data_IF_515453061881
#
_entry.id   IF_515453061881
#
_cell.length_a   1.000
_cell.length_b   1.000
_cell.length_c   1.000
_cell.angle_alpha   90.00
_cell.angle_beta   90.00
_cell.angle_gamma   90.00
#
_symmetry.space_group_name_H-M   'P 1'
#
loop_
_entity.id
_entity.type
_entity.pdbx_description
1 polymer ?
#
# COMPACT_ATOMS: atom_id res chain seq x y z
N UNK A 1 8.76 3.33 -11.92
CA UNK A 1 9.04 2.90 -10.79
C UNK A 1 8.71 1.62 -10.71
N UNK A 2 7.01 1.71 -11.10
CA UNK A 2 6.36 -0.05 -10.69
C UNK A 2 6.89 -0.81 -11.75
N UNK A 3 7.67 -0.65 -12.63
CA UNK A 3 8.98 -1.94 -13.85
C UNK A 3 9.60 -1.93 -12.43
N UNK A 4 10.93 -1.29 -11.97
CA UNK A 4 11.81 -1.87 -11.13
C UNK A 4 11.06 -2.44 -10.00
N UNK A 5 10.47 -1.85 -9.07
CA UNK A 5 9.45 -2.85 -8.07
C UNK A 5 8.96 -4.16 -8.63
N UNK A 6 8.83 -4.42 -9.85
CA UNK A 6 7.60 -5.50 -9.74
C UNK A 6 9.37 -6.56 -10.33
N UNK A 7 10.38 -6.13 -10.97
CA UNK A 7 11.75 -6.75 -11.12
C UNK A 7 12.29 -7.50 -9.91
N UNK A 8 12.16 -6.40 -9.18
CA UNK A 8 13.06 -6.75 -7.58
C UNK A 8 11.81 -7.71 -6.85
N UNK A 9 10.73 -7.95 -7.03
CA UNK A 9 9.66 -9.12 -6.09
C UNK A 9 9.76 -9.64 -7.00
N UNK A 10 9.98 -10.08 -8.22
CA UNK A 10 10.37 -11.17 -9.33
C UNK A 10 11.04 -12.10 -8.72
N UNK A 11 12.32 -10.75 -8.73
CA UNK A 11 14.19 -11.56 -8.10
C UNK A 11 14.00 -12.25 -6.66
N UNK A 12 13.28 -11.61 -5.39
CA UNK A 12 13.23 -11.78 -4.45
C UNK A 12 12.37 -13.10 -4.23
N UNK A 13 11.19 -13.17 -5.14
CA UNK A 13 10.17 -14.12 -5.05
C UNK A 13 10.79 -15.46 -5.44
N UNK A 14 11.62 -15.62 -6.34
CA UNK A 14 12.92 -16.54 -7.18
C UNK A 14 13.53 -17.01 -6.52
N UNK A 15 14.36 -16.07 -5.65
CA UNK A 15 15.10 -16.77 -4.23
C UNK A 15 14.45 -16.95 -3.29
N UNK A 16 13.34 -16.66 -2.51
CA UNK A 16 13.06 -16.68 -1.11
C UNK A 16 11.94 -17.96 -1.68
N UNK A 17 10.85 -17.66 -2.31
CA UNK A 17 10.05 -18.37 -2.42
C UNK A 17 8.94 -17.30 -2.64
N UNK A 18 6.93 -17.90 -2.68
CA UNK A 18 6.01 -16.78 -2.68
C UNK A 18 6.04 -16.54 -3.40
N UNK A 19 4.82 -15.30 -3.51
CA UNK A 19 4.21 -14.67 -5.05
C UNK A 19 4.72 -13.15 -5.30
N UNK A 20 5.38 -13.26 -6.18
CA UNK A 20 5.59 -11.85 -6.29
C UNK A 20 3.98 -10.88 -6.63
N UNK A 21 4.27 -9.29 -6.19
CA UNK A 21 3.09 -8.54 -6.32
C UNK A 21 3.48 -8.36 -7.92
N UNK A 22 2.41 -7.93 -8.66
CA UNK A 22 2.34 -7.96 -10.30
C UNK A 22 2.30 -6.51 -10.27
N UNK A 23 3.24 -6.12 -11.60
CA UNK A 23 3.30 -4.72 -11.46
C UNK A 23 2.08 -3.97 -11.70
N UNK A 24 0.90 -4.22 -12.11
CA UNK A 24 -0.35 -3.22 -12.41
C UNK A 24 -0.80 -3.70 -11.19
N UNK A 25 -0.62 -4.02 -10.10
CA UNK A 25 -1.03 -4.56 -8.74
C UNK A 25 -0.28 -3.63 -7.66
N UNK A 26 0.98 -2.83 -7.58
CA UNK A 26 1.93 -2.24 -7.05
C UNK A 26 1.55 -1.16 -6.62
N UNK A 27 1.21 -0.99 -5.34
CA UNK A 27 0.72 0.51 -4.61
C UNK A 27 0.97 0.25 -3.12
N UNK A 28 1.05 1.76 -2.50
CA UNK A 28 0.98 1.65 -0.92
C UNK A 28 -0.45 2.17 -0.90
N UNK A 29 -0.92 1.54 0.13
CA UNK A 29 -2.06 1.80 1.32
C UNK A 29 -2.08 2.54 2.03
N UNK A 30 -2.89 3.71 1.60
CA UNK A 30 -3.90 4.14 2.75
C UNK A 30 -4.41 4.32 3.59
N UNK A 31 -5.45 3.70 3.34
CA UNK A 31 -6.62 3.03 4.16
C UNK A 31 -7.08 1.77 3.42
N UNK A 32 -7.32 0.91 4.53
CA UNK A 32 -8.06 -0.53 4.27
C UNK A 32 -9.46 -0.48 4.84
N UNK A 33 -10.92 -0.67 4.03
CA UNK A 33 -12.31 -0.82 4.45
C UNK A 33 -12.78 -1.47 4.60
N UNK A 34 -11.84 -2.52 3.76
CA UNK A 34 -12.99 -4.42 3.93
C UNK A 34 -13.98 -4.08 2.75
N UNK A 35 -15.43 -4.77 3.63
CA UNK A 35 -16.38 -4.58 2.34
C UNK A 35 -16.97 -3.43 2.74
N UNK A 36 -17.47 -2.74 1.65
CA UNK A 36 -18.02 -1.45 1.53
C UNK A 36 -19.38 -1.67 0.61
N UNK A 37 -20.82 -1.47 1.02
CA UNK A 37 -21.49 -1.51 0.45
C UNK A 37 -22.14 -0.66 -0.82
N UNK A 38 -22.03 -1.26 -1.79
CA UNK A 38 -22.56 -0.66 -3.37
C UNK A 38 -23.10 0.36 -2.77
N UNK A 39 -24.33 0.57 -2.21
CA UNK A 39 -24.88 1.73 -2.22
C UNK A 39 -23.70 2.82 -1.66
N UNK A 40 -23.13 2.98 -0.64
CA UNK A 40 -22.36 3.68 -0.09
C UNK A 40 -21.29 4.27 -0.73
N UNK A 41 -20.80 3.33 -1.96
CA UNK A 41 -19.57 4.05 -2.50
C UNK A 41 -19.74 5.57 -3.19
N UNK A 42 -21.16 6.20 -3.39
CA UNK A 42 -21.22 7.33 -3.99
C UNK A 42 -20.11 8.38 -2.78
N UNK A 43 -21.10 8.01 -1.56
CA UNK A 43 -20.87 8.61 -0.31
C UNK A 43 -19.48 8.58 0.22
N UNK A 44 -18.66 7.60 -0.13
CA UNK A 44 -17.48 7.23 0.21
C UNK A 44 -16.39 7.88 -0.54
N UNK A 45 -17.08 7.90 -1.57
CA UNK A 45 -16.14 9.10 -2.75
C UNK A 45 -16.05 10.62 -2.79
N UNK A 46 -17.16 10.99 -2.10
CA UNK A 46 -17.18 12.48 -1.59
C UNK A 46 -16.51 12.33 -0.24
N UNK A 47 -16.62 11.85 0.50
CA UNK A 47 -16.07 11.83 1.79
C UNK A 47 -14.13 12.01 1.54
N UNK A 48 -13.58 11.24 0.48
CA UNK A 48 -11.85 10.83 0.35
C UNK A 48 -12.18 12.08 -1.24
N UNK A 49 -12.58 12.37 -1.90
CA UNK A 49 -12.40 13.91 -2.10
C UNK A 49 -12.39 15.20 -1.74
N UNK A 50 -12.92 15.42 -0.21
CA UNK A 50 -13.10 16.23 0.53
C UNK A 50 -12.01 16.49 1.36
N UNK A 51 -11.17 15.46 1.41
CA UNK A 51 -9.34 15.41 1.80
C UNK A 51 -8.54 16.11 0.94
N UNK A 52 -7.87 16.74 1.81
CA UNK A 52 -6.90 18.22 0.95
C UNK A 52 -5.67 17.74 1.51
N UNK A 53 -4.82 17.30 0.50
CA UNK A 53 -3.28 16.45 0.93
C UNK A 53 -2.27 17.23 -0.34
N UNK A 54 -0.63 17.74 0.33
CA UNK A 54 0.04 18.05 -0.70
C UNK A 54 0.63 16.55 -1.01
N UNK A 55 0.90 17.25 -2.91
CA UNK A 55 2.14 16.35 -3.65
C UNK A 55 3.39 16.07 -2.59
N UNK A 56 3.85 14.81 -2.66
CA UNK A 56 5.08 14.64 -1.96
C UNK A 56 5.61 13.35 -2.95
N UNK A 57 6.75 13.54 -2.61
CA UNK A 57 8.19 12.63 -2.93
C UNK A 57 8.25 11.58 -2.04
N UNK A 58 7.98 10.18 -2.04
CA UNK A 58 8.41 9.20 -1.65
C UNK A 58 9.53 8.06 -2.24
N UNK A 59 10.59 8.04 -0.92
CA UNK A 59 11.68 7.33 -1.34
C UNK A 59 11.52 5.77 -0.78
N UNK A 60 11.94 4.96 -1.59
CA UNK A 60 11.72 3.64 -1.18
C UNK A 60 13.24 3.18 -1.51
N UNK A 61 13.85 2.91 -0.23
CA UNK A 61 15.52 2.99 -0.13
C UNK A 61 15.73 1.44 0.85
N UNK A 62 15.03 0.80 1.16
CA UNK A 62 14.94 -0.66 2.29
C UNK A 62 13.98 -1.53 1.63
N UNK A 63 14.13 -2.60 1.69
CA UNK A 63 13.30 -3.94 2.21
C UNK A 63 13.00 -4.45 3.43
N UNK A 64 11.82 -5.00 3.72
CA UNK A 64 11.88 -5.51 4.77
C UNK A 64 11.05 -6.57 4.74
N UNK A 65 10.97 -7.49 6.39
CA UNK A 65 9.90 -8.47 6.76
C UNK A 65 9.00 -8.79 7.45
N UNK A 66 7.94 -9.25 7.78
CA UNK A 66 6.94 -8.93 8.39
C UNK A 66 6.79 -10.55 8.52
N UNK A 67 7.07 -11.32 9.76
CA UNK A 67 6.87 -12.71 9.67
C UNK A 67 4.99 -13.21 9.81
N UNK A 68 4.51 -12.29 10.91
CA UNK A 68 3.14 -12.66 11.14
C UNK A 68 2.15 -12.57 9.75
N UNK A 69 2.60 -12.02 8.50
CA UNK A 69 1.94 -12.25 7.66
C UNK A 69 2.77 -12.75 6.19
N UNK A 70 3.91 -13.02 6.55
CA UNK A 70 4.86 -13.74 5.82
C UNK A 70 4.87 -13.05 4.16
N UNK A 71 5.76 -11.56 4.30
CA UNK A 71 5.30 -10.80 3.36
C UNK A 71 6.52 -9.97 3.30
N UNK A 72 7.28 -9.71 2.36
CA UNK A 72 8.95 -8.88 1.89
C UNK A 72 8.09 -7.52 1.49
N UNK A 73 8.15 -6.47 1.86
CA UNK A 73 7.89 -4.68 1.50
C UNK A 73 9.32 -4.07 0.89
N UNK A 74 8.86 -2.81 0.01
CA UNK A 74 9.76 -1.94 0.29
C UNK A 74 9.26 -0.95 1.00
N UNK A 75 9.99 0.05 1.73
CA UNK A 75 9.89 1.23 2.46
C UNK A 75 10.98 2.11 2.18
N UNK A 76 10.44 3.01 3.12
CA UNK A 76 11.76 4.03 3.24
C UNK A 76 11.38 5.09 4.30
N UNK A 77 12.01 6.31 4.85
CA UNK A 77 11.40 7.41 5.52
C UNK A 77 10.16 7.90 4.72
N UNK A 78 9.17 8.28 5.87
CA UNK A 78 8.00 8.80 5.64
C UNK A 78 7.84 10.17 5.57
N UNK A 79 7.64 10.31 4.43
CA UNK A 79 7.28 12.01 4.48
C UNK A 79 6.15 12.65 4.88
N UNK A 80 6.11 13.89 5.55
CA UNK A 80 5.12 14.50 6.69
C UNK A 80 4.40 14.56 5.86
N UNK A 81 3.97 14.75 4.57
CA UNK A 81 2.68 15.33 3.86
C UNK A 81 2.28 13.63 3.28
N UNK A 82 2.82 12.44 3.54
CA UNK A 82 2.25 10.86 3.75
C UNK A 82 1.49 10.83 4.86
N UNK A 83 1.53 11.28 5.55
CA UNK A 83 1.44 11.10 7.34
C UNK A 83 0.25 12.13 7.30
N UNK A 84 0.38 13.49 7.10
CA UNK A 84 -0.90 14.23 7.16
C UNK A 84 -1.70 13.90 6.42
N UNK A 85 -1.65 13.56 4.98
CA UNK A 85 -2.12 13.22 4.16
C UNK A 85 -3.50 11.62 4.34
N UNK A 86 -3.04 10.40 4.92
CA UNK A 86 -3.11 9.35 5.89
C UNK A 86 -4.02 9.96 6.95
N UNK A 87 -3.87 10.23 8.16
CA UNK A 87 -4.50 10.95 9.28
C UNK A 87 -5.79 11.83 8.68
N UNK A 88 -5.81 12.58 7.89
CA UNK A 88 -6.66 13.35 7.35
C UNK A 88 -7.98 12.21 6.50
N UNK A 89 -7.26 11.59 5.95
CA UNK A 89 -8.49 10.53 4.94
C UNK A 89 -8.64 9.36 6.59
N UNK A 90 -8.44 9.08 7.35
CA UNK A 90 -8.73 8.19 8.00
C UNK A 90 -9.67 8.78 9.02
N UNK A 91 -9.39 10.24 9.50
CA UNK A 91 -10.27 11.36 10.13
C UNK A 91 -11.29 11.07 9.19
N UNK A 92 -11.78 11.74 8.03
CA UNK A 92 -12.97 11.80 7.36
C UNK A 92 -13.36 10.79 7.42
N UNK A 93 -12.82 9.64 6.83
CA UNK A 93 -13.67 8.51 6.92
C UNK A 93 -14.23 7.71 7.90
N UNK A 94 -13.68 8.20 9.02
CA UNK A 94 -14.36 7.94 10.68
C UNK A 94 -15.44 8.94 10.49
N UNK A 95 -15.40 10.46 10.44
CA UNK A 95 -16.68 10.79 10.18
C UNK A 95 -17.79 10.37 9.30
N UNK A 96 -17.36 9.74 8.21
CA UNK A 96 -18.60 8.89 7.26
C UNK A 96 -19.01 8.24 8.24
N UNK A 97 -18.69 7.82 8.92
CA UNK A 97 -19.24 5.79 9.38
C UNK A 97 -18.75 4.90 8.51
N UNK A 98 -17.48 4.83 8.02
CA UNK A 98 -16.49 3.72 7.04
C UNK A 98 -15.82 3.71 8.23
N UNK A 99 -15.63 2.09 8.37
CA UNK A 99 -14.39 1.92 9.52
C UNK A 99 -13.20 1.36 8.64
N UNK A 100 -12.32 1.65 9.13
CA UNK A 100 -10.72 1.45 8.65
C UNK A 100 -9.71 0.16 9.80
N UNK A 101 -9.44 -0.32 8.78
CA UNK A 101 -8.99 -1.48 9.05
C UNK A 101 -7.37 -1.03 9.76
N UNK A 102 -6.85 -1.51 11.00
CA UNK A 102 -5.82 -1.25 11.72
C UNK A 102 -5.81 -0.23 13.03
N UNK A 103 -7.10 0.46 13.27
CA UNK A 103 -7.55 1.48 14.54
C UNK A 103 -6.78 1.05 15.32
N UNK A 104 -5.70 1.93 16.22
CA UNK A 104 -4.35 2.07 17.17
C UNK A 104 -3.56 1.42 16.68
N UNK A 105 -3.30 1.06 15.70
CA UNK A 105 -1.57 1.03 14.72
C UNK A 105 -1.39 2.25 14.14
N UNK A 106 0.29 2.00 14.44
CA UNK A 106 1.06 3.25 13.72
C UNK A 106 0.85 3.06 11.99
N UNK A 107 1.01 4.16 11.58
CA UNK A 107 0.65 3.63 9.97
C UNK A 107 2.61 3.41 9.48
N UNK A 108 2.28 2.28 9.07
CA UNK A 108 3.73 2.12 8.83
C UNK A 108 3.79 2.09 6.74
N UNK A 109 4.14 3.07 6.11
CA UNK A 109 3.85 2.97 4.60
C UNK A 109 4.45 2.00 4.01
N UNK A 110 4.23 0.97 3.02
CA UNK A 110 4.99 0.33 2.51
C UNK A 110 4.26 -0.27 1.19
N UNK A 111 4.95 -0.67 0.31
CA UNK A 111 4.99 -1.20 -1.27
C UNK A 111 4.62 -2.74 -0.50
N UNK A 112 3.95 -3.66 -1.03
CA UNK A 112 4.23 -5.38 -0.55
C UNK A 112 4.75 -5.69 -1.74
N UNK A 113 6.18 -6.57 -1.68
CA UNK A 113 6.85 -6.81 -3.57
C UNK A 113 5.98 -8.41 -2.93
N UNK A 114 6.59 -8.98 -1.97
CA UNK A 114 6.27 -10.57 -2.15
C UNK A 114 4.99 -10.97 -0.64
N UNK A 115 4.26 -12.03 -1.15
CA UNK A 115 2.88 -12.72 -0.17
C UNK A 115 3.30 -14.21 -0.19
N UNK A 116 2.91 -14.61 1.03
CA UNK A 116 2.94 -15.83 1.28
C UNK A 116 4.73 -16.71 1.26
N UNK A 117 5.35 -15.95 1.53
CA UNK A 117 6.45 -16.32 2.15
C UNK A 117 6.72 -17.60 2.74
N UNK A 118 7.50 -18.33 2.60
CA UNK A 118 7.57 -19.59 3.15
C UNK A 118 8.36 -19.16 5.01
N UNK A 119 7.93 -19.90 5.56
CA UNK A 119 8.45 -20.10 6.78
C UNK A 119 9.91 -20.02 6.83
N UNK A 120 10.53 -20.70 6.23
CA UNK A 120 11.37 -21.24 5.44
C UNK A 120 12.70 -20.54 4.80
N UNK A 121 11.83 -19.43 4.69
CA UNK A 121 12.63 -18.53 3.34
C UNK A 121 14.04 -17.66 4.35
N UNK A 122 14.71 -17.58 5.53
CA UNK A 122 15.44 -17.75 5.96
C UNK A 122 15.82 -16.20 6.46
N UNK A 123 14.51 -15.40 6.37
CA UNK A 123 14.54 -13.80 6.73
C UNK A 123 13.88 -13.84 8.13
N UNK A 124 14.65 -13.34 8.98
CA UNK A 124 14.46 -12.66 10.34
C UNK A 124 13.34 -11.87 10.73
N UNK A 125 12.43 -11.88 11.83
CA UNK A 125 11.39 -10.90 11.78
C UNK A 125 12.24 -9.55 12.24
N UNK A 126 11.72 -8.09 11.41
CA UNK A 126 12.13 -7.24 11.82
C UNK A 126 12.99 -6.98 10.64
N UNK A 127 13.80 -8.09 10.24
CA UNK A 127 14.99 -7.37 9.39
C UNK A 127 14.62 -6.60 8.05
N UNK A 128 15.56 -5.78 8.14
CA UNK A 128 15.57 -4.88 7.00
C UNK A 128 16.88 -4.95 6.63
N UNK A 129 16.88 -4.58 4.97
CA UNK A 129 17.93 -4.72 4.53
C UNK A 129 18.20 -3.19 2.96
N UNK A 130 18.93 -2.90 2.74
CA UNK A 130 19.25 -1.92 1.95
C UNK A 130 18.80 -2.30 0.13
N UNK A 131 18.54 -1.73 -0.18
CA UNK A 131 18.06 -1.34 -1.38
C UNK A 131 18.17 -0.32 -2.59
N UNK A 132 18.47 -0.33 -3.77
CA UNK A 132 19.01 0.76 -4.99
C UNK A 132 17.65 1.39 -4.41
N UNK A 133 18.08 2.99 -4.11
CA UNK A 133 17.12 3.87 -3.72
C UNK A 133 15.72 4.00 -5.33
N UNK A 134 15.01 4.12 -4.83
CA UNK A 134 14.00 4.21 -5.82
C UNK A 134 12.98 5.92 -5.21
N UNK A 135 13.05 7.05 -6.15
CA UNK A 135 11.90 7.79 -6.21
C UNK A 135 10.18 7.97 -6.85
N UNK A 136 9.14 7.97 -6.26
CA UNK A 136 8.24 8.14 -6.58
C UNK A 136 7.65 9.00 -6.10
N UNK A 137 7.12 9.80 -7.18
CA UNK A 137 6.43 11.49 -6.97
C UNK A 137 5.21 10.96 -7.15
N UNK A 138 4.22 11.17 -5.99
CA UNK A 138 2.97 11.20 -5.66
C UNK A 138 2.07 12.49 -5.33
N UNK A 139 1.36 12.02 -6.63
CA UNK A 139 0.38 13.43 -6.97
C UNK A 139 -0.74 13.29 -6.87
N UNK A 140 -0.96 11.78 -6.63
CA UNK A 140 -2.75 11.39 -6.63
C UNK A 140 -2.51 10.23 -6.12
N UNK A 141 -4.18 10.35 -5.11
CA UNK A 141 -3.93 8.90 -4.66
C UNK A 141 -5.91 8.27 -5.23
N UNK A 142 -6.25 7.29 -4.64
CA UNK A 142 -7.30 6.47 -5.68
C UNK A 142 -8.31 5.65 -4.63
N UNK A 143 -9.30 5.55 -5.19
CA UNK A 143 -10.16 5.04 -4.59
C UNK A 143 -10.36 3.72 -5.56
N UNK A 144 -10.19 2.30 -4.70
CA UNK A 144 -9.82 0.61 -5.63
C UNK A 144 -10.73 -0.07 -5.02
N UNK A 145 -11.50 -0.80 -5.79
CA UNK A 145 -11.75 -1.88 -5.77
C UNK A 145 -11.07 -3.09 -5.68
N UNK A 146 -10.89 -4.13 -4.56
CA UNK A 146 -9.99 -5.36 -4.72
C UNK A 146 -10.93 -6.50 -5.13
N UNK A 147 -10.66 -7.10 -6.13
CA UNK A 147 -11.59 -8.45 -6.41
C UNK A 147 -10.20 -9.54 -5.88
N UNK A 148 -10.55 -10.41 -4.93
CA UNK A 148 -9.85 -11.84 -5.16
C UNK A 148 -10.38 -13.12 -6.23
N UNK A 149 -9.25 -13.05 -7.04
CA UNK A 149 -9.22 -14.33 -8.07
C UNK A 149 -8.15 -15.45 -7.30
N UNK A 150 -8.42 -16.26 -8.53
CA UNK A 150 -7.64 -17.28 -7.87
C UNK A 150 -5.50 -16.87 -8.64
N UNK A 151 -5.95 -16.16 -9.61
CA UNK A 151 -4.71 -15.38 -9.72
C UNK A 151 -3.93 -14.53 -8.90
N UNK A 152 -4.84 -13.82 -7.97
CA UNK A 152 -4.30 -12.78 -6.78
C UNK A 152 -5.54 -11.54 -6.84
N UNK A 153 -4.84 -10.41 -6.28
CA UNK A 153 -5.79 -9.57 -6.22
C UNK A 153 -5.96 -8.54 -7.88
N UNK A 154 -6.89 -8.66 -8.08
CA UNK A 154 -7.34 -7.81 -9.00
C UNK A 154 -8.20 -6.67 -8.97
N UNK A 155 -7.45 -5.28 -8.91
CA UNK A 155 -8.03 -4.00 -8.70
C UNK A 155 -8.87 -2.84 -10.03
N UNK A 156 -9.61 -2.72 -9.42
CA UNK A 156 -10.68 -1.69 -10.47
C UNK A 156 -10.12 -0.65 -9.79
N UNK A 157 -9.63 0.90 -10.26
CA UNK A 157 -9.78 2.27 -9.78
C UNK A 157 -11.24 2.75 -10.31
N UNK A 158 -12.04 2.87 -9.29
CA UNK A 158 -13.52 3.66 -9.31
C UNK A 158 -12.96 5.23 -9.32
N UNK A 159 -12.12 6.05 -8.77
CA UNK A 159 -11.85 7.28 -8.42
C UNK A 159 -10.43 7.83 -7.94
N UNK A 160 -10.05 8.34 -9.24
CA UNK A 160 -8.93 9.25 -7.83
C UNK A 160 -9.09 10.60 -7.70
N UNK A 161 -7.86 11.37 -7.20
CA UNK A 161 -8.10 12.08 -5.93
C UNK A 161 -6.88 12.76 -6.35
N UNK A 162 -6.47 14.17 -6.89
CA UNK A 162 -5.48 15.22 -7.11
C UNK A 162 -4.75 15.72 -5.58
N UNK A 163 -3.66 15.41 -5.66
CA UNK A 163 -2.72 16.48 -4.42
C UNK A 163 -2.36 17.86 -5.02
N UNK A 164 -2.75 18.59 -3.83
CA UNK A 164 -1.79 19.68 -4.90
C UNK A 164 -0.57 20.38 -4.37
#
# INVERSE_FOLDING_TARGET
MADRLAAIAAEAAARLGGRATRRDTIHLTLAFLGDVPESRLAELGEVAAAVRGAAFDLRLDRLGYWQHNHLLWAGGETPAALTALQGALRKALAAGGFKVDGEGRSFAPHVTLVRKLPPTCGLAAGQEAPMPTLAWSCQRFFLVRSRLLSSGSDYLILRDFSLA
#
